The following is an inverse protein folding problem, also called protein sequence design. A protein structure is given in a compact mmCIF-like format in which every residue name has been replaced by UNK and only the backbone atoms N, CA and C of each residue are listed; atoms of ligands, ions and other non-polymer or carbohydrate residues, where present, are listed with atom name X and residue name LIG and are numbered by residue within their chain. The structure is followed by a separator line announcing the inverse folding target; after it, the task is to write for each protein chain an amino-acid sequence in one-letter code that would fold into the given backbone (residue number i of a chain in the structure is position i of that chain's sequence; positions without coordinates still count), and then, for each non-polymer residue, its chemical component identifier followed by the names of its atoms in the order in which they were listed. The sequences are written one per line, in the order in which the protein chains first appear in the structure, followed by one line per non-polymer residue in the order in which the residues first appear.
data_IF_186832215543
#
_entry.id   IF_186832215543
#
_cell.length_a   1.000
_cell.length_b   1.000
_cell.length_c   1.000
_cell.angle_alpha   90.00
_cell.angle_beta   90.00
_cell.angle_gamma   90.00
#
_symmetry.space_group_name_H-M   'P 1'
#
loop_
_entity.id
_entity.type
_entity.pdbx_description
1 polymer ?
#
# COMPACT_ATOMS: atom_id res chain seq x y z
N UNK A 1 -43.93 3.50 16.22
CA UNK A 1 -43.20 2.42 15.39
C UNK A 1 -42.68 2.96 14.25
N UNK A 2 -43.30 3.65 13.40
CA UNK A 2 -43.02 4.71 12.22
C UNK A 2 -41.95 5.67 12.12
N UNK A 3 -41.51 6.01 13.19
CA UNK A 3 -40.45 7.01 13.84
C UNK A 3 -38.66 5.95 13.69
N UNK A 4 -38.77 4.64 14.16
CA UNK A 4 -37.78 3.97 14.27
C UNK A 4 -37.40 3.54 13.26
N UNK A 5 -38.62 2.93 11.48
CA UNK A 5 -38.49 2.57 10.58
C UNK A 5 -38.04 3.62 9.29
N UNK A 6 -38.50 4.96 9.36
CA UNK A 6 -38.30 5.99 8.98
C UNK A 6 -36.56 6.31 9.13
N UNK A 7 -36.14 6.29 10.85
CA UNK A 7 -34.39 6.26 10.73
C UNK A 7 -33.85 5.02 10.05
N UNK A 8 -34.47 3.88 10.01
CA UNK A 8 -33.74 2.79 9.08
C UNK A 8 -33.50 3.08 7.75
N UNK A 9 -34.60 3.55 6.90
CA UNK A 9 -34.59 4.12 6.03
C UNK A 9 -33.05 4.86 5.31
N UNK A 10 -33.41 5.91 6.10
CA UNK A 10 -32.48 7.22 5.98
C UNK A 10 -30.93 6.49 6.06
N UNK A 11 -30.44 5.64 7.24
CA UNK A 11 -29.69 5.05 7.80
C UNK A 11 -29.17 4.38 6.46
N UNK A 12 -29.95 3.46 5.51
CA UNK A 12 -29.66 3.03 4.31
C UNK A 12 -29.36 3.59 3.15
N UNK A 13 -30.05 4.89 3.47
CA UNK A 13 -29.53 5.87 2.26
C UNK A 13 -28.67 6.80 2.02
N UNK A 14 -28.25 6.82 3.67
CA UNK A 14 -27.05 7.32 3.76
C UNK A 14 -25.56 6.92 3.25
N UNK A 15 -25.98 4.97 3.69
CA UNK A 15 -24.91 4.61 3.64
C UNK A 15 -24.78 4.20 1.84
N UNK A 16 -26.01 3.95 1.45
CA UNK A 16 -25.83 3.63 -0.11
C UNK A 16 -25.40 4.78 -1.04
N UNK A 17 -25.54 6.23 -0.47
CA UNK A 17 -24.68 7.37 -0.88
C UNK A 17 -22.90 7.49 -0.40
N UNK A 18 -23.06 7.21 0.58
CA UNK A 18 -21.60 6.85 1.08
C UNK A 18 -20.47 5.65 0.15
N UNK A 19 -21.25 4.99 -0.12
CA UNK A 19 -20.77 3.97 -0.74
C UNK A 19 -20.63 3.76 -2.00
N UNK A 20 -21.04 4.80 -2.76
CA UNK A 20 -21.53 5.22 -4.17
C UNK A 20 -20.41 6.39 -4.30
N UNK A 21 -20.37 7.47 -3.06
CA UNK A 21 -19.02 8.11 -3.27
C UNK A 21 -17.71 7.74 -2.95
N UNK A 22 -17.59 6.61 -2.46
CA UNK A 22 -16.37 5.66 -2.43
C UNK A 22 -15.76 4.96 -4.22
N UNK A 23 -16.68 4.52 -4.32
CA UNK A 23 -16.39 3.90 -6.00
C UNK A 23 -16.41 4.96 -6.77
N UNK A 24 -16.93 6.11 -6.73
CA UNK A 24 -16.47 7.13 -7.67
C UNK A 24 -15.08 7.78 -7.07
N UNK A 25 -14.73 7.92 -5.92
CA UNK A 25 -13.29 8.02 -5.31
C UNK A 25 -12.47 7.37 -5.80
N UNK A 26 -12.25 5.78 -5.99
CA UNK A 26 -11.51 5.08 -6.25
C UNK A 26 -11.39 4.86 -7.81
N UNK A 27 -12.48 5.03 -8.38
CA UNK A 27 -12.46 5.42 -9.77
C UNK A 27 -11.35 6.36 -10.22
N UNK A 28 -11.90 7.54 -9.80
CA UNK A 28 -11.02 8.70 -9.65
C UNK A 28 -9.91 8.63 -9.42
N UNK A 29 -9.33 8.33 -8.38
CA UNK A 29 -8.19 7.82 -8.22
C UNK A 29 -7.43 6.61 -9.13
N UNK A 30 -8.42 5.92 -9.54
CA UNK A 30 -7.31 4.99 -10.58
C UNK A 30 -6.75 5.56 -11.75
N UNK A 31 -8.00 6.42 -12.54
CA UNK A 31 -8.19 7.18 -13.14
C UNK A 31 -6.38 8.16 -13.55
N UNK A 32 -6.51 8.85 -12.41
CA UNK A 32 -5.42 9.66 -12.16
C UNK A 32 -4.09 9.37 -12.28
N UNK A 33 -4.12 7.93 -11.56
CA UNK A 33 -2.91 6.99 -11.22
C UNK A 33 -2.39 6.43 -12.74
N UNK A 34 -3.68 6.58 -13.87
CA UNK A 34 -3.29 5.62 -15.14
C UNK A 34 -2.92 6.94 -16.04
N UNK A 35 -3.48 8.01 -15.92
CA UNK A 35 -3.19 9.41 -17.09
C UNK A 35 -1.71 9.94 -16.08
N UNK A 36 -1.65 10.04 -14.57
CA UNK A 36 0.10 10.39 -13.99
C UNK A 36 0.98 9.56 -14.99
N UNK A 37 0.76 7.87 -15.29
CA UNK A 37 1.70 7.30 -15.77
C UNK A 37 2.11 7.86 -16.87
N UNK A 38 0.59 7.27 -17.75
CA UNK A 38 0.51 8.15 -19.63
C UNK A 38 1.56 9.67 -19.20
N UNK A 39 1.27 10.38 -18.62
CA UNK A 39 1.88 12.09 -18.67
C UNK A 39 3.19 11.35 -18.57
N UNK A 40 4.24 10.69 -17.55
CA UNK A 40 5.19 10.87 -17.62
C UNK A 40 6.06 9.57 -18.74
N UNK A 41 5.61 8.51 -19.26
CA UNK A 41 5.63 8.04 -20.26
C UNK A 41 6.19 8.60 -21.64
N UNK A 42 4.99 9.92 -21.43
CA UNK A 42 5.04 10.93 -23.35
C UNK A 42 6.66 11.51 -22.63
N UNK A 43 6.99 12.21 -21.43
CA UNK A 43 8.04 12.88 -20.91
C UNK A 43 9.30 12.48 -21.16
N UNK A 44 9.81 11.70 -21.86
CA UNK A 44 11.26 10.76 -22.34
C UNK A 44 12.55 12.06 -21.78
N UNK A 45 12.58 13.06 -21.56
CA UNK A 45 13.90 13.97 -21.13
C UNK A 45 13.87 14.00 -19.43
N UNK A 46 12.80 13.54 -18.74
CA UNK A 46 13.16 13.37 -17.62
C UNK A 46 13.90 12.14 -16.75
N UNK A 47 14.59 10.79 -18.20
CA UNK A 47 14.73 9.49 -17.28
C UNK A 47 16.10 9.41 -17.05
N UNK A 48 17.08 10.28 -18.14
CA UNK A 48 18.24 11.00 -18.01
C UNK A 48 18.90 11.05 -15.94
N UNK A 49 17.93 11.44 -15.63
CA UNK A 49 18.39 12.04 -14.25
C UNK A 49 17.93 10.34 -13.18
N UNK A 50 17.45 9.72 -13.87
CA UNK A 50 17.44 8.52 -12.91
C UNK A 50 18.79 7.70 -13.04
N UNK A 51 18.99 7.73 -14.38
CA UNK A 51 20.78 6.97 -14.36
C UNK A 51 21.92 7.38 -12.98
N UNK A 52 21.78 8.44 -13.04
CA UNK A 52 22.88 9.08 -11.66
C UNK A 52 22.66 8.50 -10.90
N UNK A 53 21.22 8.04 -10.23
CA UNK A 53 20.66 7.36 -8.60
C UNK A 53 21.15 5.99 -8.49
N UNK A 54 21.77 5.32 -9.32
CA UNK A 54 22.17 3.67 -9.53
C UNK A 54 20.70 3.47 -8.08
N UNK A 55 21.20 1.96 -7.71
CA UNK A 55 20.60 0.99 -6.98
C UNK A 55 20.04 1.70 -5.85
N UNK A 56 20.88 2.43 -5.08
CA UNK A 56 21.23 3.21 -3.61
C UNK A 56 19.96 4.31 -4.12
N UNK A 57 19.96 5.00 -4.88
CA UNK A 57 19.06 6.32 -4.95
C UNK A 57 17.39 5.68 -5.37
N UNK A 58 17.50 4.36 -6.07
CA UNK A 58 16.20 3.53 -6.31
C UNK A 58 15.66 3.16 -4.82
N UNK A 59 17.06 3.15 -4.12
CA UNK A 59 16.53 1.87 -2.28
C UNK A 59 15.75 3.46 -1.90
N UNK A 60 16.44 4.58 -1.41
CA UNK A 60 15.71 5.53 -1.08
C UNK A 60 14.58 6.25 -1.40
N UNK A 61 14.63 6.08 -2.85
CA UNK A 61 13.16 7.18 -3.19
C UNK A 61 11.94 5.97 -2.70
N UNK A 62 12.26 4.24 -2.83
CA UNK A 62 11.37 3.14 -2.86
C UNK A 62 10.88 3.16 -1.11
N UNK A 63 11.88 3.65 -0.30
CA UNK A 63 11.92 3.77 1.14
C UNK A 63 10.70 4.90 1.54
N UNK A 64 11.25 6.40 0.86
CA UNK A 64 10.53 7.78 1.27
C UNK A 64 9.19 7.51 0.56
N UNK A 65 8.88 6.91 -0.85
CA UNK A 65 7.30 7.11 -1.30
C UNK A 65 6.70 5.98 -0.41
N UNK A 66 6.97 4.43 0.60
CA UNK A 66 6.46 4.42 1.22
C UNK A 66 6.50 4.96 2.57
N UNK A 67 7.13 5.44 3.11
CA UNK A 67 7.35 6.05 4.36
C UNK A 67 5.73 6.77 4.30
N UNK A 68 5.14 7.59 3.33
CA UNK A 68 4.43 8.64 3.03
C UNK A 68 2.77 8.00 3.44
N UNK A 69 2.25 7.76 4.02
CA UNK A 69 1.21 7.27 4.65
C UNK A 69 0.11 7.11 3.39
N UNK A 70 -0.05 8.22 2.89
CA UNK A 70 -1.30 8.89 1.46
C UNK A 70 -0.83 8.82 0.57
N UNK A 71 0.76 9.24 0.42
CA UNK A 71 0.59 10.05 -1.22
C UNK A 71 1.49 8.87 -2.58
N UNK A 72 0.40 8.25 -3.24
CA UNK A 72 1.07 7.06 -4.25
C UNK A 72 1.95 7.25 -5.45
N UNK A 73 3.03 8.23 -4.85
CA UNK A 73 3.47 9.21 -6.68
C UNK A 73 4.91 8.64 -7.37
N UNK A 74 5.60 8.25 -6.41
CA UNK A 74 7.33 7.67 -7.06
C UNK A 74 7.30 6.45 -7.42
N UNK A 75 6.91 5.51 -5.99
CA UNK A 75 7.83 4.36 -6.26
C UNK A 75 7.73 3.25 -7.74
N UNK A 76 6.20 3.14 -8.08
CA UNK A 76 5.88 2.64 -9.16
C UNK A 76 6.71 3.11 -10.25
N UNK A 77 6.87 4.37 -10.60
CA UNK A 77 7.33 4.87 -12.06
C UNK A 77 9.10 4.40 -11.56
N UNK A 78 9.44 4.33 -11.14
CA UNK A 78 10.83 4.58 -10.25
C UNK A 78 11.51 2.91 -10.32
N UNK A 79 10.69 2.12 -9.95
CA UNK A 79 10.71 0.47 -10.30
C UNK A 79 10.47 0.68 -11.59
N UNK A 80 9.77 1.15 -12.92
CA UNK A 80 9.36 0.38 -14.04
C UNK A 80 10.37 1.34 -14.54
N UNK A 81 10.85 2.45 -14.18
CA UNK A 81 12.15 3.24 -14.98
C UNK A 81 13.46 2.28 -14.48
N UNK A 82 13.46 1.80 -13.55
CA UNK A 82 14.41 1.24 -12.94
C UNK A 82 15.08 0.20 -13.64
N UNK A 83 13.74 -0.63 -14.39
CA UNK A 83 13.44 -2.09 -14.67
C UNK A 83 14.38 -1.71 -16.64
N UNK A 84 13.79 -0.68 -17.00
CA UNK A 84 14.37 -0.13 -18.26
C UNK A 84 16.08 -0.28 -18.22
N UNK A 85 16.39 0.31 -17.32
CA UNK A 85 17.79 0.85 -17.26
C UNK A 85 18.74 0.27 -16.89
N UNK A 86 18.34 -1.07 -15.75
CA UNK A 86 19.31 -1.58 -14.87
C UNK A 86 18.68 -3.21 -14.84
N UNK A 87 19.52 -4.15 -14.38
CA UNK A 87 18.83 -5.43 -14.21
C UNK A 87 17.50 -5.46 -13.25
N UNK A 88 16.60 -6.20 -14.44
CA UNK A 88 14.84 -6.06 -13.57
C UNK A 88 15.34 -6.55 -12.71
N UNK A 89 15.37 -7.31 -12.30
CA UNK A 89 15.52 -8.72 -11.04
C UNK A 89 15.92 -8.16 -9.58
N UNK A 90 17.37 -7.42 -9.91
CA UNK A 90 17.96 -6.39 -9.00
C UNK A 90 17.01 -5.39 -8.68
N UNK A 91 16.89 -4.58 -9.47
CA UNK A 91 15.90 -3.26 -9.47
C UNK A 91 14.47 -3.73 -8.48
N UNK A 92 14.20 -5.18 -8.86
CA UNK A 92 12.74 -5.44 -7.93
C UNK A 92 12.75 -5.37 -6.65
N UNK A 93 14.48 -6.56 -6.23
CA UNK A 93 14.55 -6.86 -5.01
C UNK A 93 14.85 -5.55 -4.12
N UNK A 94 15.62 -4.76 -4.73
CA UNK A 94 15.80 -3.50 -4.12
C UNK A 94 15.14 -2.59 -3.66
N UNK A 95 14.29 -2.54 -4.31
CA UNK A 95 13.03 -1.99 -4.45
C UNK A 95 11.99 -2.71 -3.62
N UNK A 96 11.83 -3.48 -3.50
CA UNK A 96 10.94 -3.79 -2.60
C UNK A 96 10.79 -4.09 -0.74
N UNK A 97 13.17 -4.28 -0.95
CA UNK A 97 13.56 -4.48 0.08
C UNK A 97 12.80 -2.48 0.63
N UNK A 98 13.35 -1.38 -0.01
CA UNK A 98 13.28 -0.45 0.26
C UNK A 98 11.64 -0.04 0.71
N UNK A 99 10.41 -0.35 -0.34
CA UNK A 99 9.36 -0.57 0.33
C UNK A 99 9.06 -1.08 1.78
N UNK A 100 9.90 -1.99 2.13
CA UNK A 100 9.30 -3.44 2.74
C UNK A 100 9.97 -1.88 4.51
N UNK A 101 11.28 -1.43 4.17
CA UNK A 101 11.64 -0.28 5.20
C UNK A 101 10.52 1.09 5.43
N UNK A 102 9.85 1.39 4.49
CA UNK A 102 9.20 2.59 4.36
C UNK A 102 7.95 2.43 5.24
N UNK A 103 7.30 0.65 5.03
CA UNK A 103 6.36 0.62 5.52
C UNK A 103 6.42 0.35 7.47
N UNK A 104 7.63 0.12 7.54
CA UNK A 104 7.98 0.51 9.11
C UNK A 104 7.71 0.98 9.50
N UNK A 105 7.17 2.71 8.93
CA UNK A 105 6.73 3.73 9.53
C UNK A 105 5.14 3.25 9.89
N UNK A 106 4.45 2.98 8.91
CA UNK A 106 2.79 2.66 9.51
C UNK A 106 2.93 1.62 10.26
N UNK A 107 3.72 0.63 10.23
CA UNK A 107 3.85 -0.31 11.35
C UNK A 107 4.42 0.61 12.80
N UNK A 108 5.24 1.14 13.02
CA UNK A 108 5.92 1.87 14.52
C UNK A 108 4.25 2.72 14.53
N UNK A 109 3.76 3.59 14.01
CA UNK A 109 2.93 4.30 14.14
C UNK A 109 1.50 3.54 14.52
N UNK A 110 0.94 2.49 14.08
CA UNK A 110 0.32 1.71 14.66
C UNK A 110 0.36 1.33 15.89
N UNK A 111 1.69 0.74 16.18
CA UNK A 111 2.41 0.38 17.62
C UNK A 111 1.92 1.27 18.27
N UNK A 112 2.45 2.74 18.08
CA UNK A 112 1.94 3.93 19.29
C UNK A 112 0.60 4.03 19.55
N UNK A 113 -0.26 3.53 18.53
CA UNK A 113 -2.08 3.78 18.86
C UNK A 113 -2.59 3.20 19.39
N UNK A 114 -1.65 1.99 20.41
CA UNK A 114 -2.57 1.14 20.50
C UNK A 114 -3.33 1.06 21.84
N UNK A 115 -3.15 2.33 22.47
CA UNK A 115 -4.11 2.99 23.78
C UNK A 115 -5.00 3.35 22.96
N UNK A 116 -5.90 3.48 21.34
CA UNK A 116 -6.88 3.76 20.97
C UNK A 116 -7.68 3.08 20.80
N UNK A 117 -7.12 1.23 21.17
CA UNK A 117 -8.14 0.14 20.89
C UNK A 117 -8.82 -0.13 22.88
N UNK A 118 -8.02 0.70 23.60
CA UNK A 118 -9.21 0.40 24.84
C UNK A 118 -10.41 1.36 24.68
N UNK A 119 -10.65 2.75 23.64
CA UNK A 119 -11.76 3.65 23.89
C UNK A 119 -12.70 2.79 22.94
N UNK A 120 -12.69 2.03 22.36
CA UNK A 120 -13.32 1.12 21.07
C UNK A 120 -14.51 0.46 21.83
N UNK A 121 -15.91 1.19 21.42
CA UNK A 121 -17.11 0.74 21.85
C UNK A 121 -17.99 -0.59 21.19
N UNK A 122 -18.89 -0.97 21.82
CA UNK A 122 -19.90 -1.93 21.04
C UNK A 122 -19.25 -2.54 19.85
N UNK A 123 -20.05 -2.44 18.44
CA UNK A 123 -19.32 -2.92 17.27
C UNK A 123 -18.32 -2.95 16.76
N UNK A 124 -16.86 -1.87 17.08
CA UNK A 124 -16.00 -1.91 16.38
C UNK A 124 -15.29 -3.01 17.19
N UNK A 125 -15.42 -2.95 18.86
CA UNK A 125 -14.27 -3.75 19.55
C UNK A 125 -14.49 -5.44 19.39
N UNK A 126 -15.75 -5.36 18.94
CA UNK A 126 -16.01 -6.60 18.36
C UNK A 126 -15.52 -7.12 16.86
N UNK A 127 -15.48 -5.95 15.85
CA UNK A 127 -15.05 -6.08 14.98
C UNK A 127 -13.24 -6.47 15.24
N UNK A 128 -12.69 -5.47 15.77
CA UNK A 128 -11.19 -5.59 16.40
C UNK A 128 -10.84 -6.69 16.75
N UNK A 129 -11.76 -7.33 17.76
CA UNK A 129 -11.56 -8.77 18.12
C UNK A 129 -11.30 -9.86 17.09
N UNK A 130 -12.63 -9.84 16.03
CA UNK A 130 -11.97 -10.64 14.78
C UNK A 130 -11.15 -10.53 13.99
N UNK A 131 -10.53 -9.05 13.97
CA UNK A 131 -9.43 -9.29 12.89
C UNK A 131 -8.08 -9.78 13.83
N UNK A 132 -8.30 -9.08 15.22
CA UNK A 132 -6.49 -10.12 16.06
C UNK A 132 -6.85 -11.11 15.44
N UNK A 133 -7.91 -12.39 15.95
CA UNK A 133 -8.21 -13.58 15.62
C UNK A 133 -7.68 -14.44 13.95
N UNK A 134 -8.17 -13.43 13.23
CA UNK A 134 -7.85 -13.72 11.76
C UNK A 134 -5.88 -13.65 11.63
N UNK A 135 -5.44 -12.17 12.20
CA UNK A 135 -4.39 -12.06 12.43
C UNK A 135 -2.94 -13.00 13.52
N UNK A 136 -3.48 -13.26 14.43
CA UNK A 136 -3.06 -14.26 14.85
C UNK A 136 -2.95 -15.98 14.19
N UNK A 137 -4.07 -16.42 12.96
CA UNK A 137 -3.40 -17.62 12.24
C UNK A 137 -3.31 -17.44 10.98
N UNK A 138 -3.47 -16.27 10.58
CA UNK A 138 -3.17 -15.95 9.04
C UNK A 138 -2.30 -14.67 8.55
N UNK A 139 -1.73 -14.16 10.17
CA UNK A 139 -0.98 -12.93 9.23
C UNK A 139 0.15 -12.72 8.79
N UNK A 140 0.82 -13.89 8.67
CA UNK A 140 2.08 -13.69 8.34
C UNK A 140 1.44 -13.58 6.48
N UNK A 141 0.55 -14.51 6.04
CA UNK A 141 -0.08 -14.76 4.92
C UNK A 141 -0.72 -13.53 4.50
N UNK A 142 -1.41 -13.46 4.93
CA UNK A 142 -2.65 -11.83 4.76
C UNK A 142 -0.95 -10.81 4.21
N UNK A 143 -0.49 -9.96 5.28
CA UNK A 143 0.63 -9.29 4.87
C UNK A 143 1.42 -9.49 4.03
N UNK A 144 1.73 -10.67 3.65
CA UNK A 144 2.49 -11.05 2.15
C UNK A 144 1.67 -10.76 0.63
N UNK A 145 0.36 -11.69 1.20
CA UNK A 145 -0.58 -11.58 -0.24
C UNK A 145 -1.11 -9.73 -0.46
N UNK A 146 -1.30 -9.46 0.45
CA UNK A 146 -1.65 -7.82 0.27
C UNK A 146 -0.72 -7.05 0.04
N UNK A 147 0.43 -6.96 0.34
CA UNK A 147 1.93 -6.45 -0.26
C UNK A 147 2.46 -6.55 -1.56
N UNK A 148 1.64 -8.11 -2.22
CA UNK A 148 2.10 -8.76 -3.44
C UNK A 148 1.20 -7.80 -4.03
N UNK A 149 0.10 -7.82 -3.87
CA UNK A 149 -1.15 -6.88 -4.71
C UNK A 149 -0.92 -5.58 -5.05
N UNK A 150 -1.40 -4.76 -5.57
CA UNK A 150 -1.18 -3.23 -5.48
C UNK A 150 -2.21 -2.98 -5.72
N UNK A 151 -2.55 -2.55 -3.92
CA UNK A 151 -3.39 -2.43 -3.22
C UNK A 151 -3.41 -1.17 -2.76
N UNK A 152 -4.09 0.28 -2.88
CA UNK A 152 -3.68 1.52 -2.56
C UNK A 152 -4.18 1.65 -1.03
N UNK A 153 -4.56 0.44 -0.05
CA UNK A 153 -4.39 0.35 1.00
C UNK A 153 -4.22 -0.16 1.50
N UNK A 154 -2.77 -0.48 1.82
CA UNK A 154 -1.56 -1.85 2.27
C UNK A 154 -1.26 -1.03 3.35
N UNK A 155 -0.93 0.65 3.67
CA UNK A 155 -0.45 1.06 4.74
C UNK A 155 -1.35 0.87 6.14
N UNK A 156 -2.67 0.58 5.87
CA UNK A 156 -3.90 0.17 6.97
C UNK A 156 -3.25 -1.43 7.33
N UNK A 157 -2.71 -1.59 6.08
CA UNK A 157 -2.48 -3.31 7.29
C UNK A 157 -1.09 -3.12 7.92
N UNK A 158 -0.45 -2.10 7.77
CA UNK A 158 1.06 -1.86 8.52
C UNK A 158 0.50 -1.46 9.99
N UNK A 159 -0.17 -0.12 9.77
CA UNK A 159 -0.72 0.04 10.77
C UNK A 159 -1.97 -0.62 11.75
N UNK A 160 -2.76 -1.11 11.04
CA UNK A 160 -3.13 -2.78 12.09
C UNK A 160 -2.40 -3.83 12.69
N UNK A 161 -0.85 -4.29 11.50
CA UNK A 161 -0.07 -5.29 12.21
C UNK A 161 0.70 -4.97 13.69
N UNK A 162 0.67 -3.21 13.36
CA UNK A 162 1.82 -2.86 14.68
C UNK A 162 0.47 -2.18 16.19
N UNK A 163 -0.81 -1.94 15.42
CA UNK A 163 -1.69 -1.73 16.69
C UNK A 163 -2.11 -3.26 17.62
N UNK A 164 -2.06 -4.72 16.31
CA UNK A 164 -2.27 -5.59 17.48
C UNK A 164 -0.81 -6.46 17.81
N UNK A 165 0.22 -5.64 17.91
CA UNK A 165 1.97 -5.89 18.50
C UNK A 165 1.88 -7.01 17.74
N UNK A 166 1.82 -7.52 16.39
CA UNK A 166 2.11 -8.52 15.36
C UNK A 166 4.02 -7.91 15.38
N UNK A 167 4.79 -9.44 15.75
CA UNK A 167 6.08 -9.51 15.50
C UNK A 167 6.88 -8.51 14.46
N UNK A 168 7.44 -7.88 14.20
CA UNK A 168 8.00 -6.97 14.21
C UNK A 168 9.34 -7.58 12.38
N UNK A 169 9.99 -8.55 13.05
CA UNK A 169 10.10 -9.32 11.45
C UNK A 169 9.33 -10.01 10.48
N UNK A 170 8.31 -11.20 11.34
CA UNK A 170 7.44 -11.36 10.64
C UNK A 170 6.57 -10.88 9.66
N UNK A 171 6.61 -9.22 9.89
CA UNK A 171 6.05 -8.09 8.91
C UNK A 171 6.41 -7.98 7.85
N UNK A 172 8.18 -6.97 8.42
CA UNK A 172 9.15 -7.11 7.60
C UNK A 172 9.45 -8.18 6.45
N UNK A 173 9.26 -9.65 7.01
CA UNK A 173 9.82 -10.60 5.72
C UNK A 173 8.86 -10.47 5.00
N UNK A 174 7.53 -10.96 5.63
CA UNK A 174 6.16 -11.30 4.87
C UNK A 174 6.03 -9.63 3.33
N UNK A 175 6.23 -8.42 4.11
CA UNK A 175 6.02 -7.13 3.38
C UNK A 175 7.08 -7.30 2.31
N UNK A 176 8.22 -7.68 2.76
CA UNK A 176 9.26 -8.17 1.55
C UNK A 176 9.37 -8.79 0.46
N UNK A 177 8.91 -9.83 1.28
CA UNK A 177 8.66 -10.55 0.01
C UNK A 177 7.46 -11.03 -1.00
N UNK A 178 6.43 -10.05 -0.10
CA UNK A 178 5.38 -9.46 -1.49
C UNK A 178 5.52 -8.49 -2.46
N UNK A 179 6.41 -7.22 -1.89
CA UNK A 179 6.90 -6.19 -2.30
C UNK A 179 7.92 -6.47 -3.72
N UNK A 180 9.03 -7.41 -3.29
CA UNK A 180 9.90 -7.95 -3.82
C UNK A 180 9.10 -8.70 -5.29
N UNK A 181 8.14 -9.37 -4.72
CA UNK A 181 7.39 -10.30 -6.28
C UNK A 181 6.65 -9.25 -7.05
N UNK A 182 5.76 -8.23 -6.46
CA UNK A 182 5.33 -7.37 -7.17
C UNK A 182 6.06 -6.45 -8.42
N UNK A 183 7.42 -5.56 -7.45
CA UNK A 183 8.51 -4.91 -7.64
C UNK A 183 9.02 -5.88 -9.34
N UNK A 184 9.38 -6.99 -9.16
CA UNK A 184 10.28 -8.01 -10.17
C UNK A 184 9.12 -7.79 -11.34
N UNK A 185 8.21 -7.86 -11.20
CA UNK A 185 6.49 -7.85 -12.89
C UNK A 185 6.68 -6.68 -13.14
N UNK A 186 6.58 -5.58 -12.20
CA UNK A 186 6.66 -4.23 -12.42
C UNK A 186 8.22 -4.13 -13.54
N UNK A 187 9.43 -4.08 -12.64
CA UNK A 187 10.63 -3.88 -13.42
C UNK A 187 10.97 -5.03 -14.85
N UNK A 188 10.22 -5.93 -14.77
CA UNK A 188 10.25 -6.88 -16.42
C UNK A 188 9.46 -6.22 -17.23
N UNK A 189 8.36 -5.47 -16.60
CA UNK A 189 7.29 -4.70 -17.36
C UNK A 189 7.73 -3.45 -18.18
N UNK A 190 8.86 -2.63 -17.45
CA UNK A 190 9.55 -1.48 -17.72
C UNK A 190 10.42 -2.28 -18.48
N UNK A 191 11.18 -3.35 -18.36
CA UNK A 191 12.66 -3.65 -19.16
C UNK A 191 11.97 -4.16 -20.93
N UNK A 192 10.27 -4.45 -21.34
CA UNK A 192 9.68 -4.81 -22.31
C UNK A 192 9.30 -4.09 -22.68
N UNK A 193 8.57 -2.47 -22.06
CA UNK A 193 7.96 -1.67 -22.93
C UNK A 193 8.83 -0.21 -23.01
N UNK A 194 9.74 -0.05 -22.23
CA UNK A 194 10.52 1.11 -23.10
C UNK A 194 11.40 0.34 -23.29
N UNK A 195 11.65 0.38 -25.05
CA UNK A 195 12.72 -0.04 -25.85
C UNK A 195 14.22 0.52 -25.18
#
# INVERSE_FOLDING_TARGET
MIIREMRRKAKKIYQKRKQIRQRYLRIGVLLLTILTLFLIVGRKRDFYQFENLGYLGLFLINVFSNATVLIPLPSFIAVFIGGALWNPFLVGVISGLGNAVGELVGFFLGYGGRGIINHLEGSQKTWFKKVEAWFRKSGFVTIFITSAIPLPFFDIVGIVSGTLNYPLWKFFIATALGRILRNIILAWSGAKIIP
#
